data_IF_121260796557
#
_entry.id   IF_121260796557
#
_cell.length_a   1.000
_cell.length_b   1.000
_cell.length_c   1.000
_cell.angle_alpha   90.00
_cell.angle_beta   90.00
_cell.angle_gamma   90.00
#
_symmetry.space_group_name_H-M   'P 1'
#
loop_
_entity.id
_entity.type
_entity.pdbx_description
1 polymer ?
#
# COMPACT_ATOMS: atom_id res chain seq x y z
N UNK A 1 11.29 -14.60 23.15
CA UNK A 1 11.53 -14.25 22.01
C UNK A 1 10.52 -13.31 20.98
N UNK A 2 11.25 -12.16 20.39
CA UNK A 2 10.94 -11.07 19.86
C UNK A 2 9.74 -11.86 19.19
N UNK A 3 8.51 -11.49 18.89
CA UNK A 3 7.60 -11.81 17.98
C UNK A 3 7.74 -11.26 16.36
N UNK A 4 8.12 -12.05 15.38
CA UNK A 4 8.63 -11.34 14.23
C UNK A 4 7.76 -10.27 14.17
N UNK A 5 7.77 -9.15 14.29
CA UNK A 5 6.50 -8.22 13.27
C UNK A 5 6.30 -8.32 11.97
N UNK A 6 7.23 -8.76 11.09
CA UNK A 6 6.90 -8.79 9.87
C UNK A 6 6.19 -9.84 9.31
N UNK A 7 6.45 -11.07 10.01
CA UNK A 7 5.76 -12.54 9.52
C UNK A 7 4.48 -12.32 10.40
N UNK A 8 3.99 -11.28 11.18
CA UNK A 8 2.51 -10.67 11.58
C UNK A 8 2.07 -10.67 10.47
N UNK A 9 2.27 -9.30 9.89
CA UNK A 9 2.28 -8.34 9.30
C UNK A 9 1.43 -9.40 7.86
N UNK A 10 2.74 -10.52 7.51
CA UNK A 10 2.16 -10.81 5.95
C UNK A 10 1.56 -12.07 6.24
N UNK A 11 1.03 -12.60 8.07
CA UNK A 11 0.50 -13.45 8.30
C UNK A 11 -1.38 -12.37 8.46
N UNK A 12 -1.23 -11.08 8.46
CA UNK A 12 -2.76 -10.64 8.76
C UNK A 12 -2.87 -10.52 7.62
N UNK A 13 -2.16 -9.86 6.14
CA UNK A 13 -2.39 -9.57 4.77
C UNK A 13 -3.01 -10.79 4.23
N UNK A 14 -2.33 -12.14 4.51
CA UNK A 14 -2.81 -12.95 3.86
C UNK A 14 -4.11 -13.51 4.41
N UNK A 15 -4.27 -13.23 5.75
CA UNK A 15 -6.29 -13.56 6.43
C UNK A 15 -7.09 -12.48 5.69
N UNK A 16 -6.72 -11.10 5.46
CA UNK A 16 -8.10 -10.16 5.63
C UNK A 16 -7.63 -9.45 4.04
N UNK A 17 -6.64 -9.26 4.02
CA UNK A 17 -6.55 -8.58 2.18
C UNK A 17 -6.15 -9.49 1.07
N UNK A 18 -5.28 -10.48 1.23
CA UNK A 18 -4.80 -11.52 0.30
C UNK A 18 -6.39 -12.02 -0.59
N UNK A 19 -6.85 -12.50 -1.99
CA UNK A 19 -7.67 -12.86 -2.44
C UNK A 19 -8.59 -12.26 -2.52
N UNK A 20 -8.88 -10.97 -2.03
CA UNK A 20 -10.40 -9.84 -2.38
C UNK A 20 -9.68 -8.64 -3.37
N UNK A 21 -10.67 -8.81 -3.64
CA UNK A 21 -11.05 -7.79 -4.80
C UNK A 21 -11.84 -6.88 -4.19
N UNK A 22 -11.27 -5.43 -4.66
CA UNK A 22 -11.84 -4.05 -3.97
C UNK A 22 -12.05 -3.61 -4.82
N UNK A 23 -13.66 -2.46 -5.04
CA UNK A 23 -14.43 -2.15 -6.36
C UNK A 23 -14.73 -0.81 -5.26
N UNK A 24 -13.84 0.46 -6.02
CA UNK A 24 -14.45 1.47 -5.53
C UNK A 24 -15.21 2.76 -6.65
N UNK A 25 -16.66 2.78 -6.28
CA UNK A 25 -17.47 3.52 -7.38
C UNK A 25 -17.18 5.30 -6.76
N UNK A 26 -16.61 6.28 -7.72
CA UNK A 26 -16.28 7.22 -7.06
C UNK A 26 -17.18 8.25 -7.54
N UNK A 27 -17.28 9.75 -6.88
CA UNK A 27 -18.13 10.50 -7.32
C UNK A 27 -17.83 11.42 -8.68
N UNK A 28 -16.58 10.69 -9.40
CA UNK A 28 -16.42 11.68 -10.76
C UNK A 28 -16.46 10.76 -12.25
N UNK A 29 -17.35 9.54 -11.21
CA UNK A 29 -17.74 8.51 -12.21
C UNK A 29 -16.98 7.16 -12.48
N UNK A 30 -15.68 7.77 -12.30
CA UNK A 30 -14.28 6.21 -12.26
C UNK A 30 -14.85 5.20 -11.08
N UNK A 31 -14.73 3.88 -12.29
CA UNK A 31 -14.79 2.61 -10.76
C UNK A 31 -13.41 2.38 -10.70
N UNK A 32 -12.83 1.99 -9.84
CA UNK A 32 -11.45 1.62 -9.55
C UNK A 32 -11.62 -0.09 -9.03
N UNK A 33 -11.30 -0.96 -9.71
CA UNK A 33 -11.04 -2.24 -8.97
C UNK A 33 -9.83 -2.87 -9.39
N UNK A 34 -9.22 -2.93 -8.12
CA UNK A 34 -8.07 -4.05 -8.35
C UNK A 34 -7.64 -4.79 -6.57
N UNK A 35 -6.87 -5.39 -6.90
CA UNK A 35 -6.36 -6.55 -5.80
C UNK A 35 -5.39 -5.94 -5.62
N UNK A 36 -4.82 -6.09 -3.87
CA UNK A 36 -3.56 -6.13 -3.32
C UNK A 36 -2.97 -7.65 -3.48
N UNK A 37 -1.72 -7.86 -4.47
CA UNK A 37 -1.28 -9.15 -4.96
C UNK A 37 0.09 -9.36 -4.05
N UNK A 38 0.37 -10.53 -3.67
CA UNK A 38 1.71 -11.21 -3.10
C UNK A 38 3.07 -10.41 -3.71
N UNK A 39 2.89 -9.93 -5.42
CA UNK A 39 3.77 -9.13 -5.72
C UNK A 39 4.10 -7.63 -5.35
N UNK A 40 2.86 -7.19 -5.02
CA UNK A 40 2.80 -5.97 -4.63
C UNK A 40 3.13 -5.68 -3.20
N UNK A 41 2.88 -6.54 -2.62
CA UNK A 41 3.49 -6.11 -0.54
C UNK A 41 5.15 -5.89 -0.58
N UNK A 42 5.68 -6.47 -1.42
CA UNK A 42 7.47 -6.24 -1.24
C UNK A 42 7.65 -4.39 -1.60
N UNK A 43 6.86 -4.40 -2.29
CA UNK A 43 7.11 -2.71 -3.18
C UNK A 43 6.02 -1.77 -2.04
N UNK A 44 5.01 -1.83 -1.78
CA UNK A 44 4.58 -1.05 -0.81
C UNK A 44 4.95 -1.11 0.48
N UNK A 45 5.64 -2.50 1.24
CA UNK A 45 6.66 -2.06 1.55
C UNK A 45 8.09 -1.46 2.11
N UNK A 46 8.20 -1.41 0.81
CA UNK A 46 9.58 -0.51 0.67
C UNK A 46 10.76 -1.27 0.03
N UNK A 47 10.71 -1.95 0.57
CA UNK A 47 11.50 -3.73 0.37
C UNK A 47 12.41 -3.79 -0.64
N UNK A 48 11.64 -3.74 -1.25
CA UNK A 48 12.42 -3.58 -3.57
C UNK A 48 13.71 -2.83 -3.58
N UNK A 49 13.70 -1.70 -2.58
CA UNK A 49 14.83 -0.79 -2.91
C UNK A 49 15.74 -0.91 -1.46
N UNK A 50 15.54 -1.40 -0.59
CA UNK A 50 16.81 -1.76 0.23
C UNK A 50 18.03 -2.19 -0.06
N UNK A 51 19.38 -1.42 0.04
CA UNK A 51 20.86 -1.88 -0.54
C UNK A 51 20.84 -3.79 0.30
N UNK A 52 19.90 -4.51 0.62
CA UNK A 52 19.95 -5.79 1.23
C UNK A 52 20.67 -6.47 0.03
N UNK A 53 21.75 -7.43 -0.03
CA UNK A 53 21.62 -8.60 -0.55
C UNK A 53 21.31 -9.37 -1.27
N UNK A 54 20.39 -9.79 0.37
CA UNK A 54 19.70 -11.08 -0.03
C UNK A 54 17.97 -10.63 -0.88
N UNK A 55 17.89 -9.06 -1.59
CA UNK A 55 17.02 -8.73 -1.94
C UNK A 55 17.67 -7.98 -3.25
N UNK A 56 18.65 -7.64 -3.69
CA UNK A 56 19.31 -8.00 -4.82
C UNK A 56 18.82 -8.72 -5.75
N UNK A 57 18.37 -7.97 -7.12
CA UNK A 57 18.10 -8.89 -8.20
C UNK A 57 17.41 -10.09 -7.84
N UNK A 58 16.25 -10.01 -6.86
CA UNK A 58 15.20 -11.10 -6.69
C UNK A 58 13.57 -10.81 -7.03
N UNK A 59 13.07 -11.23 -7.78
CA UNK A 59 11.79 -11.41 -8.00
C UNK A 59 10.46 -10.81 -7.07
N UNK A 60 9.77 -9.75 -6.91
CA UNK A 60 9.04 -9.57 -5.87
C UNK A 60 8.12 -10.84 -5.57
N UNK A 61 8.31 -11.86 -6.24
CA UNK A 61 7.23 -13.35 -5.66
C UNK A 61 8.52 -13.77 -4.82
N UNK A 62 9.62 -13.99 -4.56
CA UNK A 62 10.72 -14.29 -4.00
C UNK A 62 11.35 -13.38 -2.86
N UNK A 63 10.79 -12.17 -2.63
CA UNK A 63 10.89 -11.19 -1.95
C UNK A 63 9.69 -11.62 -0.86
N UNK A 64 8.69 -11.35 -1.37
CA UNK A 64 7.47 -12.27 -0.51
C UNK A 64 7.69 -13.01 0.40
N UNK A 65 8.18 -14.48 -0.32
CA UNK A 65 8.57 -15.79 0.19
C UNK A 65 9.32 -15.49 1.77
N UNK A 66 10.91 -14.27 1.05
CA UNK A 66 11.36 -14.09 2.34
C UNK A 66 10.95 -13.53 3.83
N UNK A 67 10.02 -12.45 3.44
CA UNK A 67 9.11 -12.06 4.59
C UNK A 67 8.51 -13.06 5.08
N UNK A 68 7.63 -13.76 4.64
CA UNK A 68 6.82 -14.93 5.13
C UNK A 68 7.58 -15.74 5.63
N UNK A 69 9.06 -16.11 5.18
CA UNK A 69 9.67 -17.62 6.14
C UNK A 69 10.22 -16.81 7.19
N UNK A 70 10.35 -15.54 7.38
CA UNK A 70 11.04 -14.63 8.23
C UNK A 70 12.80 -14.62 7.75
N UNK A 71 13.19 -14.92 6.40
CA UNK A 71 14.85 -14.59 6.12
C UNK A 71 14.95 -12.73 6.40
N UNK A 72 14.21 -12.15 5.76
CA UNK A 72 13.52 -10.60 5.64
C UNK A 72 12.92 -10.02 6.94
N UNK A 73 13.78 -9.88 8.27
CA UNK A 73 12.94 -9.46 9.42
C UNK A 73 12.62 -7.85 9.43
N UNK A 74 12.62 -7.79 10.82
CA UNK A 74 12.47 -5.93 11.03
C UNK A 74 13.27 -5.67 11.35
N UNK A 75 14.70 -6.35 11.67
CA UNK A 75 16.25 -5.77 12.08
C UNK A 75 17.25 -5.14 10.25
N UNK A 76 16.59 -6.04 10.16
CA UNK A 76 17.03 -5.99 8.54
C UNK A 76 16.45 -4.47 8.01
N UNK A 77 15.56 -4.23 7.95
CA UNK A 77 14.74 -3.32 7.92
C UNK A 77 14.68 -1.85 8.18
N UNK A 78 14.51 -1.91 10.00
CA UNK A 78 15.42 -0.87 11.12
C UNK A 78 15.82 0.31 10.47
N UNK A 79 17.13 -0.06 9.75
CA UNK A 79 18.02 0.54 9.53
C UNK A 79 17.77 2.01 8.37
N UNK A 80 16.75 1.05 7.62
CA UNK A 80 16.04 2.16 6.60
C UNK A 80 15.01 2.84 6.72
N UNK A 81 14.52 3.95 7.16
CA UNK A 81 13.73 4.87 7.99
C UNK A 81 12.44 4.84 7.16
N UNK A 82 12.59 5.27 5.58
CA UNK A 82 11.30 4.97 4.81
C UNK A 82 10.73 3.63 5.17
N UNK A 83 11.44 2.40 4.45
CA UNK A 83 10.90 1.43 4.28
C UNK A 83 10.47 0.63 5.90
N UNK A 84 11.00 1.33 7.28
CA UNK A 84 11.10 0.76 7.97
C UNK A 84 9.39 1.89 8.14
N UNK A 85 9.14 2.52 8.10
CA UNK A 85 7.92 3.59 8.14
C UNK A 85 7.07 2.72 7.49
N UNK A 86 7.35 2.39 6.32
CA UNK A 86 6.10 1.98 5.71
C UNK A 86 5.89 0.46 6.08
N UNK A 87 6.68 -0.30 6.46
CA UNK A 87 6.15 -2.08 7.07
C UNK A 87 5.36 -1.62 8.50
N UNK A 88 5.58 -0.57 9.35
CA UNK A 88 4.98 -0.25 11.08
C UNK A 88 3.40 -0.16 10.42
N UNK A 89 3.50 1.00 9.09
CA UNK A 89 2.24 1.60 8.80
C UNK A 89 1.41 0.47 7.57
N UNK A 90 2.19 -0.25 7.24
CA UNK A 90 1.24 -1.32 6.52
C UNK A 90 0.01 -1.97 6.39
N UNK A 91 0.26 -2.10 8.00
CA UNK A 91 -1.25 -3.12 8.93
C UNK A 91 -2.33 -2.06 8.78
N UNK A 92 -2.56 -0.90 7.98
CA UNK A 92 -3.17 0.17 7.79
C UNK A 92 -3.94 -0.18 6.95
N UNK A 93 -3.47 -0.32 6.05
CA UNK A 93 -4.24 -0.85 4.46
C UNK A 93 -4.97 -1.31 4.63
N UNK A 94 -5.46 -2.10 5.65
CA UNK A 94 -6.93 -2.29 5.37
C UNK A 94 -8.10 -1.62 6.14
N UNK A 95 -7.39 -0.55 6.45
CA UNK A 95 -8.80 0.54 7.49
C UNK A 95 -8.45 1.46 6.34
N UNK A 96 -6.99 2.32 5.36
CA UNK A 96 -7.78 2.70 4.43
C UNK A 96 -8.60 2.10 3.22
N UNK A 97 -8.76 0.99 2.76
CA UNK A 97 -10.00 0.59 1.82
C UNK A 97 -11.36 0.30 2.34
N UNK A 98 -11.45 0.47 3.69
CA UNK A 98 -12.79 0.51 4.82
C UNK A 98 -13.14 1.45 4.98
N UNK A 99 -12.27 2.77 5.11
CA UNK A 99 -12.67 3.79 5.82
C UNK A 99 -11.81 5.26 5.36
N UNK A 100 -11.21 4.81 4.35
CA UNK A 100 -10.70 5.74 3.90
C UNK A 100 -10.86 6.74 3.10
N UNK A 101 -10.32 7.77 2.73
CA UNK A 101 -10.85 9.29 2.28
C UNK A 101 -10.37 8.86 0.60
N UNK A 102 -10.47 9.66 -0.46
CA UNK A 102 -10.09 9.65 -1.87
C UNK A 102 -9.91 11.14 -2.25
N UNK A 103 -8.90 11.04 -2.90
CA UNK A 103 -8.39 12.21 -3.72
C UNK A 103 -7.89 11.79 -5.22
N UNK A 104 -8.43 12.59 -6.45
CA UNK A 104 -8.03 12.75 -7.82
C UNK A 104 -6.80 12.94 -7.85
N UNK A 105 -5.54 12.64 -8.11
CA UNK A 105 -3.96 13.21 -8.50
C UNK A 105 -4.67 14.44 -9.73
N UNK A 106 -4.68 14.80 -9.90
CA UNK A 106 -4.37 16.52 -11.14
C UNK A 106 -3.40 17.06 -11.22
N UNK A 107 -2.11 17.36 -9.99
CA UNK A 107 -1.47 17.59 -10.14
C UNK A 107 -0.25 17.05 -9.65
N UNK A 108 0.62 16.91 -10.63
CA UNK A 108 2.10 15.83 -10.03
C UNK A 108 2.64 15.91 -8.86
N UNK A 109 2.89 14.51 -8.08
CA UNK A 109 3.96 14.81 -7.06
C UNK A 109 4.82 14.12 -7.33
N UNK A 110 6.32 14.79 -7.18
CA UNK A 110 7.16 13.75 -7.07
C UNK A 110 7.41 13.11 -8.21
N UNK A 111 7.80 11.66 -8.02
CA UNK A 111 8.04 10.54 -8.97
C UNK A 111 6.56 9.53 -9.37
N UNK A 112 5.33 10.06 -8.31
CA UNK A 112 3.91 8.99 -7.78
C UNK A 112 3.50 9.30 -9.24
N UNK A 113 3.52 8.23 -9.57
CA UNK A 113 2.62 7.59 -10.67
C UNK A 113 0.99 7.71 -10.56
N UNK A 114 0.59 7.49 -9.43
CA UNK A 114 -0.96 7.87 -9.05
C UNK A 114 -1.65 7.90 -9.90
N UNK A 115 -3.12 7.81 -10.04
CA UNK A 115 -3.95 8.17 -10.51
C UNK A 115 -5.08 8.82 -9.48
N UNK A 116 -5.18 8.42 -8.44
CA UNK A 116 -5.65 7.93 -7.11
C UNK A 116 -4.94 7.66 -5.94
N UNK A 117 -5.53 8.37 -4.65
CA UNK A 117 -5.05 8.26 -3.55
C UNK A 117 -5.86 8.20 -2.77
N UNK A 118 -6.19 6.66 -1.87
CA UNK A 118 -6.53 6.69 -1.26
C UNK A 118 -6.08 6.89 0.29
N UNK A 119 -6.90 7.59 0.89
CA UNK A 119 -5.67 8.08 2.68
C UNK A 119 -6.63 7.65 3.69
N UNK A 120 -5.98 7.62 4.62
CA UNK A 120 -6.29 7.79 6.22
C UNK A 120 -5.54 8.64 7.08
N UNK A 121 -6.42 9.93 7.84
CA UNK A 121 -6.11 10.76 8.32
C UNK A 121 -6.65 10.82 9.60
N UNK A 122 -6.17 9.44 10.54
CA UNK A 122 -6.76 9.09 11.53
C UNK A 122 -5.35 9.07 12.46
N UNK A 123 -4.36 9.34 12.14
CA UNK A 123 -3.11 9.23 12.87
C UNK A 123 -2.71 10.71 13.37
N UNK A 124 -2.38 11.13 14.53
CA UNK A 124 -1.90 12.35 14.98
C UNK A 124 -0.74 13.28 13.65
N UNK A 125 0.45 12.58 13.73
CA UNK A 125 0.96 13.07 13.10
C UNK A 125 1.36 12.98 11.75
N UNK A 126 0.49 12.08 11.00
CA UNK A 126 0.95 11.64 9.87
C UNK A 126 -0.46 10.89 9.02
N UNK A 127 -0.21 11.38 8.15
CA UNK A 127 -1.49 11.02 6.67
C UNK A 127 -0.61 9.26 5.55
N UNK A 128 -1.44 8.45 5.64
CA UNK A 128 -0.92 7.04 5.22
C UNK A 128 -1.91 7.28 3.58
N UNK A 129 -1.46 6.91 3.05
CA UNK A 129 -1.86 7.06 1.75
C UNK A 129 -1.72 5.59 0.77
N UNK A 130 -2.48 5.09 -0.04
CA UNK A 130 -2.42 4.07 -0.75
C UNK A 130 -2.75 4.37 -2.20
N UNK A 131 -1.55 4.67 -2.85
CA UNK A 131 -1.31 5.26 -4.37
C UNK A 131 -2.09 4.02 -5.50
N UNK A 132 -2.73 4.27 -6.10
CA UNK A 132 -3.51 3.82 -7.22
C UNK A 132 -3.38 3.88 -8.26
N UNK A 133 -2.20 3.42 -8.89
CA UNK A 133 -2.12 3.38 -10.32
C UNK A 133 -2.90 2.59 -12.00
N UNK A 134 -2.54 2.70 -13.24
CA UNK A 134 -3.55 2.23 -14.13
C UNK A 134 -2.35 1.82 -14.59
N UNK A 135 -2.60 0.56 -15.71
CA UNK A 135 -1.69 0.14 -16.61
C UNK A 135 -2.51 -0.59 -17.54
N UNK A 136 -2.06 -1.42 -18.77
CA UNK A 136 -2.57 -1.88 -19.94
C UNK A 136 -3.84 -3.11 -19.25
N UNK A 137 -3.36 -3.67 -18.11
CA UNK A 137 -4.19 -4.86 -17.23
C UNK A 137 -5.12 -4.28 -16.70
N UNK A 138 -4.91 -2.74 -16.16
CA UNK A 138 -6.31 -2.42 -15.02
C UNK A 138 -5.81 -1.57 -14.10
N UNK A 139 -6.74 -1.23 -12.94
CA UNK A 139 -6.17 -0.45 -11.90
C UNK A 139 -5.04 -1.40 -10.93
N UNK A 140 -4.10 -1.00 -9.97
CA UNK A 140 -3.28 -1.55 -8.98
C UNK A 140 -3.08 -0.74 -8.47
N UNK A 141 -2.14 -1.24 -6.64
CA UNK A 141 -1.49 -0.34 -5.76
C UNK A 141 -0.31 -0.28 -6.14
N UNK A 142 0.18 1.42 -6.21
CA UNK A 142 1.11 1.21 -6.59
C UNK A 142 2.12 1.59 -5.77
N UNK A 143 2.26 2.18 -4.56
CA UNK A 143 2.82 2.77 -3.56
C UNK A 143 2.00 2.88 -2.04
N UNK A 144 2.67 2.81 -0.95
CA UNK A 144 2.32 2.96 0.30
C UNK A 144 2.92 3.92 0.42
N UNK A 145 2.62 5.38 0.74
CA UNK A 145 3.05 6.66 1.38
C UNK A 145 2.56 6.93 3.05
N UNK A 146 3.75 7.28 3.75
CA UNK A 146 3.52 7.83 5.10
C UNK A 146 3.98 8.90 5.16
N UNK A 147 3.46 10.10 5.36
CA UNK A 147 3.56 11.66 5.09
C UNK A 147 3.37 12.07 6.35
N UNK A 148 4.09 12.77 6.85
CA UNK A 148 4.17 14.27 8.34
C UNK A 148 2.57 15.15 7.90
N UNK A 149 1.87 15.01 8.60
CA UNK A 149 0.63 16.02 8.89
C UNK A 149 0.66 17.51 8.12
N UNK A 150 1.89 17.48 8.07
CA UNK A 150 1.78 19.22 7.19
C UNK A 150 2.57 19.27 6.12
N UNK A 151 2.78 18.21 5.61
CA UNK A 151 2.97 18.09 4.05
C UNK A 151 1.48 17.62 3.19
N UNK A 152 0.92 18.73 2.81
CA UNK A 152 -0.14 18.16 2.87
C UNK A 152 -0.15 18.76 1.36
N UNK A 153 0.84 18.44 0.35
CA UNK A 153 0.79 18.45 -1.25
C UNK A 153 0.22 17.14 -1.90
N UNK A 154 -0.05 16.34 -1.10
CA UNK A 154 -0.59 15.01 -1.66
C UNK A 154 -2.22 15.26 -1.57
N UNK A 155 -2.94 15.79 -1.17
CA UNK A 155 -4.07 16.20 -0.68
C UNK A 155 -4.77 17.73 -1.41
N UNK A 156 -3.75 18.70 -0.62
CA UNK A 156 -4.09 19.77 -1.25
C UNK A 156 -3.81 20.09 -2.69
N UNK A 157 -4.29 20.96 -3.91
CA UNK A 157 -4.09 20.86 -4.95
C UNK A 157 -4.42 19.43 -5.92
N UNK A 158 -5.20 18.82 -4.69
CA UNK A 158 -5.96 17.94 -5.97
C UNK A 158 -7.46 17.64 -5.61
N UNK A 159 -8.17 16.82 -6.20
CA UNK A 159 -9.31 16.74 -6.63
C UNK A 159 -10.24 15.76 -5.64
N UNK A 160 -10.84 16.30 -4.22
CA UNK A 160 -11.72 15.26 -3.47
C UNK A 160 -12.12 14.94 -4.58
N UNK A 161 -12.56 13.16 -4.26
CA UNK A 161 -13.53 13.03 -4.59
C UNK A 161 -14.15 12.12 -3.78
N UNK A 162 -15.63 11.46 -3.62
CA UNK A 162 -16.22 11.21 -2.49
C UNK A 162 -16.16 9.83 -3.37
N UNK A 163 -16.46 8.49 -2.42
CA UNK A 163 -16.55 7.32 -1.89
C UNK A 163 -17.92 6.50 -2.34
N UNK A 164 -18.39 6.88 -3.15
CA UNK A 164 -19.95 6.76 -3.25
C UNK A 164 -20.33 4.88 -2.73
N UNK A 165 -19.62 3.99 -3.52
CA UNK A 165 -19.81 3.07 -2.84
C UNK A 165 -18.17 2.18 -2.77
N UNK A 166 -18.06 0.89 -1.75
CA UNK A 166 -16.74 0.26 -1.85
C UNK A 166 -17.58 -1.14 -1.89
N UNK A 167 -17.08 -2.15 -2.41
CA UNK A 167 -17.12 -3.35 -2.39
C UNK A 167 -16.24 -4.48 -2.64
N UNK A 168 -16.29 -5.71 -1.20
CA UNK A 168 -15.24 -6.67 -1.77
C UNK A 168 -15.75 -7.86 -2.02
N UNK A 169 -14.83 -8.61 -3.14
CA UNK A 169 -15.21 -9.58 -3.81
C UNK A 169 -14.27 -10.58 -3.61
N UNK A 170 -14.37 -11.38 -2.97
CA UNK A 170 -13.47 -12.51 -2.31
C UNK A 170 -13.52 -13.44 -4.17
N UNK A 171 -11.99 -13.35 -4.31
CA UNK A 171 -11.65 -14.25 -5.67
C UNK A 171 -10.49 -15.67 -5.10
N UNK A 172 -10.73 -16.38 -5.96
CA UNK A 172 -9.85 -17.72 -5.27
C UNK A 172 -8.72 -17.63 -5.81
N UNK A 173 -8.49 -16.35 -6.52
CA UNK A 173 -7.10 -15.76 -7.45
C UNK A 173 -7.07 -14.38 -7.31
N UNK A 174 -6.58 -13.73 -6.96
CA UNK A 174 -5.99 -12.70 -6.69
C UNK A 174 -4.06 -12.55 -6.52
#
# INVERSE_FOLDING_TARGET
MREDVVKNLITDYERDIAGNQYRFHLSDGVKLSFCIEKKHVPHLMGIRKLPLRQVQNKSASAIYRMLKDGTIAINHIAPHKEAYKKVMNFRHIISILHCGDAVKIVKRVGSLNSSYLLYLDHQPDEIIHLGIAKDDKGWYPESLLVIQRNVTKYIDNQISVDILKMEVVHQAEC
#
